data_IF_049918365548
#
_entry.id   IF_049918365548
#
_cell.length_a   1.000
_cell.length_b   1.000
_cell.length_c   1.000
_cell.angle_alpha   90.00
_cell.angle_beta   90.00
_cell.angle_gamma   90.00
#
_symmetry.space_group_name_H-M   'P 1'
#
loop_
_entity.id
_entity.type
_entity.pdbx_description
1 polymer ?
#
# COMPACT_ATOMS: atom_id res chain seq x y z
N UNK A 1 -11.27 55.76 -0.53
CA UNK A 1 -9.70 56.54 -0.78
C UNK A 1 -9.05 57.41 0.26
N UNK A 2 -7.87 56.86 0.33
CA UNK A 2 -6.76 56.73 -0.16
C UNK A 2 -5.20 55.26 -0.43
N UNK A 3 -4.91 54.61 -1.16
CA UNK A 3 -4.12 54.03 -1.53
C UNK A 3 -2.77 54.58 -1.58
N UNK A 4 -1.87 54.08 -0.98
CA UNK A 4 -0.37 54.45 -1.35
C UNK A 4 0.04 52.65 -1.38
N UNK A 5 -0.32 51.91 -2.72
CA UNK A 5 1.39 52.30 -3.55
C UNK A 5 2.27 50.71 -3.38
N UNK A 6 2.31 49.73 -3.59
CA UNK A 6 2.20 48.85 -4.56
C UNK A 6 4.11 48.68 -4.46
N UNK A 7 4.89 47.43 -4.70
CA UNK A 7 4.40 46.44 -5.24
C UNK A 7 5.41 45.26 -4.19
N UNK A 8 4.56 43.57 -4.42
CA UNK A 8 5.39 42.91 -5.36
C UNK A 8 4.29 41.42 -5.01
N UNK A 9 3.61 40.77 -5.19
CA UNK A 9 2.46 39.49 -5.85
C UNK A 9 3.24 38.34 -5.33
N UNK A 10 2.78 38.23 -4.05
CA UNK A 10 2.85 36.62 -3.32
C UNK A 10 1.63 36.70 -2.84
N UNK A 11 0.29 35.53 -3.07
CA UNK A 11 0.13 34.83 -2.51
C UNK A 11 0.71 33.39 -2.15
N UNK A 12 1.34 34.00 -1.26
CA UNK A 12 2.26 32.22 -0.64
C UNK A 12 1.55 31.60 -0.84
N UNK A 13 1.35 30.76 -1.71
CA UNK A 13 1.12 29.50 -1.64
C UNK A 13 1.83 28.55 -0.99
N UNK A 14 1.43 28.36 0.47
CA UNK A 14 2.02 27.44 1.23
C UNK A 14 1.33 26.53 0.86
N UNK A 15 2.47 25.72 -0.44
CA UNK A 15 2.18 24.41 -0.49
C UNK A 15 2.25 22.92 0.28
N UNK A 16 1.44 22.93 1.28
CA UNK A 16 0.85 21.95 2.31
C UNK A 16 1.82 20.11 1.70
N UNK A 17 2.63 20.59 2.02
CA UNK A 17 3.25 19.10 1.05
C UNK A 17 2.89 17.65 1.64
N UNK A 18 1.81 17.03 1.33
CA UNK A 18 1.16 15.92 1.44
C UNK A 18 1.97 14.30 0.99
N UNK A 19 2.41 13.72 1.69
CA UNK A 19 3.17 11.98 0.97
C UNK A 19 1.85 11.26 0.91
N UNK A 20 1.79 10.23 0.82
CA UNK A 20 0.22 9.12 0.65
C UNK A 20 0.85 8.28 0.36
N UNK A 21 0.74 6.94 1.32
CA UNK A 21 1.40 5.85 1.44
C UNK A 21 0.55 4.87 1.74
N UNK A 22 1.00 3.60 1.25
CA UNK A 22 0.32 2.28 1.50
C UNK A 22 0.69 1.74 3.24
N UNK A 23 0.09 0.81 3.68
CA UNK A 23 0.41 0.31 4.66
C UNK A 23 1.44 -1.18 4.47
N UNK A 24 2.34 -1.26 5.05
CA UNK A 24 3.09 -2.09 4.54
C UNK A 24 4.45 -1.93 3.23
N UNK A 25 4.72 -0.96 3.31
CA UNK A 25 5.40 -0.25 2.29
C UNK A 25 6.37 0.51 3.12
N UNK A 26 7.51 0.87 2.05
CA UNK A 26 8.49 1.76 2.34
C UNK A 26 8.29 3.30 2.03
N UNK A 27 8.32 4.77 2.47
CA UNK A 27 8.24 5.88 2.12
C UNK A 27 9.35 6.70 2.76
N UNK A 28 9.47 7.45 1.49
CA UNK A 28 10.81 8.82 1.94
C UNK A 28 10.04 9.96 1.91
N UNK A 29 10.47 10.56 3.02
CA UNK A 29 9.93 11.84 3.21
C UNK A 29 11.48 13.08 3.17
N UNK A 30 11.07 13.56 1.78
CA UNK A 30 12.24 14.35 1.48
C UNK A 30 12.74 15.88 1.94
N UNK A 31 13.69 15.49 2.67
CA UNK A 31 14.49 16.34 3.36
C UNK A 31 15.94 16.92 2.83
N UNK A 32 16.57 18.45 1.88
CA UNK A 32 17.57 18.36 1.39
C UNK A 32 18.19 20.03 1.87
N UNK A 33 19.49 19.84 1.65
CA UNK A 33 19.96 21.43 2.13
C UNK A 33 21.44 21.22 1.58
N UNK A 34 21.93 22.56 1.40
CA UNK A 34 23.09 22.72 0.51
C UNK A 34 24.43 22.42 1.18
N UNK A 35 24.88 21.51 1.61
CA UNK A 35 26.08 20.61 2.62
C UNK A 35 27.42 21.20 1.31
N UNK A 36 27.32 21.51 0.27
CA UNK A 36 28.55 22.38 -0.18
C UNK A 36 28.76 23.90 0.02
N UNK A 37 27.33 24.39 0.80
CA UNK A 37 27.82 26.02 1.03
C UNK A 37 27.98 25.48 2.59
N UNK A 38 27.47 25.13 3.26
CA UNK A 38 27.20 25.27 4.53
C UNK A 38 28.08 23.75 5.36
N UNK A 39 28.23 23.10 5.03
CA UNK A 39 29.30 21.58 5.14
C UNK A 39 28.02 20.49 5.71
N UNK A 40 28.82 19.45 6.18
CA UNK A 40 27.71 18.70 7.19
C UNK A 40 27.56 19.23 8.29
N UNK A 41 26.13 19.53 8.55
CA UNK A 41 25.31 19.88 9.71
C UNK A 41 24.62 18.52 10.23
N UNK A 42 24.26 18.96 11.98
CA UNK A 42 23.56 18.00 12.55
C UNK A 42 22.13 18.05 12.08
N UNK A 43 21.08 17.67 12.40
CA UNK A 43 19.79 16.83 11.65
C UNK A 43 19.30 16.39 12.39
N UNK A 44 17.71 16.83 12.65
CA UNK A 44 16.77 15.79 13.04
C UNK A 44 15.66 15.68 12.63
N UNK A 45 15.17 14.81 12.43
CA UNK A 45 13.60 14.61 12.35
C UNK A 45 12.44 14.39 13.29
N UNK A 46 11.55 14.72 13.63
CA UNK A 46 10.50 14.79 14.27
C UNK A 46 9.00 14.56 14.56
N UNK A 47 8.13 13.78 14.94
CA UNK A 47 6.52 13.95 14.94
C UNK A 47 6.21 15.50 15.54
N UNK A 48 5.40 16.08 14.14
CA UNK A 48 4.61 16.85 14.79
C UNK A 48 5.68 18.61 14.38
N UNK A 49 5.27 19.72 14.77
CA UNK A 49 5.44 21.03 14.11
C UNK A 49 6.97 21.02 15.23
N UNK A 50 7.83 21.61 14.24
CA UNK A 50 9.04 22.10 14.47
C UNK A 50 9.09 23.31 15.60
N UNK A 51 9.82 22.84 16.78
CA UNK A 51 9.69 23.78 17.94
C UNK A 51 10.99 24.82 17.62
N UNK A 52 10.92 25.61 18.41
CA UNK A 52 12.30 26.50 18.27
C UNK A 52 13.42 25.93 18.75
N UNK A 53 13.72 25.06 19.24
CA UNK A 53 15.03 24.38 19.29
C UNK A 53 14.82 22.94 19.03
N UNK A 54 15.76 21.84 18.01
CA UNK A 54 15.76 20.57 17.96
C UNK A 54 14.26 20.31 17.18
N UNK A 55 13.43 18.99 17.25
CA UNK A 55 12.88 18.36 16.96
C UNK A 55 11.89 17.84 18.12
N UNK A 56 10.85 17.87 17.44
CA UNK A 56 9.37 17.32 18.73
C UNK A 56 9.36 15.86 18.30
N UNK A 57 9.40 15.10 19.28
CA UNK A 57 9.11 14.08 19.64
C UNK A 57 10.24 13.21 19.00
N UNK A 58 11.40 13.53 18.58
CA UNK A 58 12.31 12.62 17.92
C UNK A 58 12.29 11.23 17.66
N UNK A 59 12.45 11.24 15.79
CA UNK A 59 12.56 9.83 15.63
C UNK A 59 13.71 9.27 14.96
N UNK A 60 14.50 10.12 14.60
CA UNK A 60 16.13 10.04 14.05
C UNK A 60 16.60 11.57 14.31
N UNK A 61 18.43 11.32 14.39
CA UNK A 61 19.11 12.35 14.69
C UNK A 61 20.26 12.02 14.06
N UNK A 62 20.80 12.60 13.12
CA UNK A 62 22.39 12.88 12.74
C UNK A 62 23.11 13.72 12.82
N UNK A 63 24.57 13.90 13.24
CA UNK A 63 25.35 14.66 13.69
C UNK A 63 25.95 15.14 11.91
N UNK A 64 25.23 14.41 11.14
CA UNK A 64 25.76 15.29 9.71
C UNK A 64 26.82 14.21 9.12
N UNK A 65 27.02 13.44 10.04
CA UNK A 65 27.98 12.29 9.31
C UNK A 65 27.46 10.88 9.42
N UNK A 66 26.97 10.66 11.09
CA UNK A 66 26.38 9.51 10.76
C UNK A 66 24.54 9.63 11.98
N UNK A 67 24.26 8.46 12.10
CA UNK A 67 23.14 8.61 12.74
C UNK A 67 23.52 8.37 14.11
N UNK A 68 23.15 9.15 15.28
CA UNK A 68 23.11 9.32 16.79
C UNK A 68 22.01 9.06 17.36
N UNK A 69 21.23 8.83 17.62
CA UNK A 69 19.94 8.91 17.98
C UNK A 69 18.55 7.85 17.02
N UNK A 70 17.92 7.38 17.72
CA UNK A 70 16.89 6.54 16.25
C UNK A 70 15.18 6.01 17.73
N UNK A 71 14.25 6.54 17.24
CA UNK A 71 13.30 5.48 17.84
C UNK A 71 12.70 4.04 17.69
N UNK A 72 12.93 3.70 16.51
CA UNK A 72 12.90 2.66 15.65
C UNK A 72 13.62 2.13 14.54
N UNK A 73 14.14 1.10 14.22
CA UNK A 73 14.97 0.95 13.05
C UNK A 73 14.22 0.72 12.17
N UNK A 74 13.08 1.24 11.54
CA UNK A 74 11.93 1.43 10.89
C UNK A 74 12.36 2.65 10.16
N UNK A 75 13.28 3.42 10.99
CA UNK A 75 13.77 5.09 10.61
C UNK A 75 15.00 5.01 9.99
N UNK A 76 15.10 5.56 8.75
CA UNK A 76 16.65 5.53 8.46
C UNK A 76 16.94 7.01 7.84
N UNK A 77 18.06 7.21 7.16
CA UNK A 77 18.27 8.11 6.70
C UNK A 77 19.32 7.56 5.34
N UNK A 78 19.01 7.45 4.17
CA UNK A 78 19.05 6.65 3.08
C UNK A 78 19.92 7.53 1.97
N UNK A 79 19.65 8.82 1.69
CA UNK A 79 19.99 9.70 0.87
C UNK A 79 21.44 10.29 1.99
N UNK A 80 22.49 10.53 0.45
CA UNK A 80 23.91 11.00 0.70
C UNK A 80 23.74 12.15 1.90
N UNK A 81 24.12 11.84 2.92
CA UNK A 81 24.68 12.65 3.86
C UNK A 81 25.48 13.53 3.56
N UNK A 82 26.73 13.47 2.55
CA UNK A 82 27.51 14.28 2.37
C UNK A 82 27.13 15.26 1.21
N UNK A 83 25.78 15.12 0.67
CA UNK A 83 25.19 16.16 -0.17
C UNK A 83 24.42 16.54 0.05
N UNK A 84 24.07 16.50 1.72
CA UNK A 84 23.23 17.20 2.38
C UNK A 84 21.53 16.74 2.03
N UNK A 85 21.65 15.35 1.48
CA UNK A 85 20.47 14.57 1.57
C UNK A 85 19.87 14.05 2.88
N UNK A 86 19.23 14.49 3.83
CA UNK A 86 18.63 13.80 4.89
C UNK A 86 17.45 13.56 4.99
N UNK A 87 17.15 13.32 3.71
CA UNK A 87 15.54 12.29 4.04
C UNK A 87 15.47 11.33 4.41
N UNK A 88 14.73 11.27 5.09
CA UNK A 88 13.88 10.23 6.32
C UNK A 88 13.23 9.48 5.47
N UNK A 89 13.60 7.94 5.99
CA UNK A 89 12.88 6.68 5.11
C UNK A 89 12.03 6.42 5.85
N UNK A 90 11.34 5.71 5.78
CA UNK A 90 10.38 4.85 7.02
C UNK A 90 9.82 3.51 6.65
N UNK A 91 10.43 2.28 6.93
CA UNK A 91 9.91 1.63 6.47
C UNK A 91 8.91 0.74 7.01
N UNK A 92 8.28 -0.27 6.27
CA UNK A 92 6.78 -1.00 6.48
C UNK A 92 5.72 -0.03 7.31
N UNK A 93 5.35 0.99 6.65
CA UNK A 93 4.18 2.23 7.41
C UNK A 93 3.57 1.37 7.91
N UNK A 94 2.63 1.77 9.10
CA UNK A 94 1.75 1.74 9.72
C UNK A 94 0.26 2.77 9.60
N UNK A 95 -0.58 2.84 9.42
CA UNK A 95 -1.41 3.38 10.00
C UNK A 95 -1.20 4.68 11.35
N UNK A 96 -0.44 3.68 12.25
CA UNK A 96 -0.44 5.03 13.31
C UNK A 96 0.84 5.68 13.18
N UNK A 97 1.64 5.48 11.55
CA UNK A 97 2.71 6.48 11.22
C UNK A 97 2.49 7.88 10.51
N UNK A 98 0.89 7.76 10.09
CA UNK A 98 0.60 8.52 9.86
C UNK A 98 0.46 9.87 10.67
N UNK A 99 0.73 11.43 10.43
CA UNK A 99 0.63 12.58 10.96
C UNK A 99 1.64 13.97 10.39
N UNK A 100 1.80 14.66 10.66
CA UNK A 100 2.72 15.51 10.52
C UNK A 100 4.28 15.66 10.83
N UNK A 101 4.93 15.86 10.39
CA UNK A 101 6.56 15.31 10.23
C UNK A 101 7.52 16.17 9.93
N UNK A 102 7.84 16.89 10.76
CA UNK A 102 9.37 17.83 10.42
C UNK A 102 10.52 17.76 10.57
N UNK A 103 11.30 18.07 9.61
CA UNK A 103 12.76 17.95 9.38
C UNK A 103 13.09 19.51 10.16
N UNK A 104 14.40 18.88 10.70
CA UNK A 104 15.71 20.64 11.18
C UNK A 104 16.82 20.46 10.65
N UNK A 105 17.50 20.87 10.29
CA UNK A 105 18.77 21.12 9.38
C UNK A 105 19.51 22.43 10.93
N UNK A 106 20.46 21.99 11.47
CA UNK A 106 20.88 23.25 12.43
C UNK A 106 22.27 24.08 11.87
N UNK A 107 21.28 25.04 11.45
CA UNK A 107 22.29 25.77 10.87
C UNK A 107 22.97 26.74 11.35
N UNK A 108 24.29 27.23 11.55
CA UNK A 108 24.92 28.47 12.67
C UNK A 108 24.23 29.55 12.59
N UNK A 109 23.81 30.34 13.68
CA UNK A 109 23.43 31.27 14.04
C UNK A 109 21.70 31.51 14.24
N UNK A 110 21.34 32.54 14.39
CA UNK A 110 19.87 32.66 15.36
C UNK A 110 19.58 32.64 13.63
N UNK A 111 18.07 32.25 14.25
CA UNK A 111 16.77 31.87 12.91
C UNK A 111 17.23 30.93 11.31
N UNK A 112 18.60 30.76 11.38
CA UNK A 112 18.71 30.39 9.91
C UNK A 112 18.54 28.82 9.86
N UNK A 113 17.89 28.02 10.74
CA UNK A 113 17.71 26.51 10.20
C UNK A 113 16.72 26.52 9.26
N UNK A 114 17.02 25.67 8.59
CA UNK A 114 16.28 24.99 7.46
C UNK A 114 14.96 23.90 7.99
N UNK A 115 14.19 24.38 7.96
CA UNK A 115 12.50 23.74 8.65
C UNK A 115 12.21 23.51 7.25
N UNK A 116 11.71 21.79 7.16
CA UNK A 116 10.76 21.22 6.29
C UNK A 116 9.69 20.37 7.04
N UNK A 117 8.17 20.70 6.73
CA UNK A 117 7.14 20.11 7.19
C UNK A 117 6.78 19.60 6.01
N UNK A 118 5.46 18.26 6.50
CA UNK A 118 5.04 17.69 5.49
C UNK A 118 4.21 16.77 6.49
N UNK A 119 3.20 16.49 5.51
CA UNK A 119 1.99 15.34 6.04
C UNK A 119 2.15 14.14 5.52
N UNK A 120 2.49 12.64 6.33
CA UNK A 120 1.99 11.50 5.87
C UNK A 120 1.20 11.08 6.36
N UNK A 121 0.40 10.31 4.76
CA UNK A 121 -1.01 9.53 5.49
C UNK A 121 -0.96 8.32 4.88
N UNK A 122 -0.85 6.93 5.73
CA UNK A 122 -1.31 6.26 5.30
C UNK A 122 -2.20 5.30 5.35
N UNK A 123 -2.61 4.83 4.20
CA UNK A 123 -3.75 4.05 4.04
C UNK A 123 -3.97 2.50 4.10
N UNK A 124 -4.72 1.84 4.74
CA UNK A 124 -5.02 0.66 4.76
C UNK A 124 -5.13 0.30 3.20
N UNK A 125 -4.19 -0.74 2.76
CA UNK A 125 -3.73 -1.85 1.79
C UNK A 125 -4.96 -2.28 1.04
N UNK A 126 -5.32 -2.70 -0.08
CA UNK A 126 -6.61 -3.11 -0.57
C UNK A 126 -6.16 -4.79 -0.26
N UNK A 127 -6.74 -4.91 0.99
CA UNK A 127 -6.61 -6.54 1.36
C UNK A 127 -7.75 -7.42 0.32
N UNK A 128 -6.85 -8.40 -0.63
CA UNK A 128 -7.50 -9.24 -1.50
C UNK A 128 -8.44 -10.05 -0.90
N UNK A 129 -9.70 -9.45 -0.34
CA UNK A 129 -10.33 -10.43 0.31
C UNK A 129 -10.19 -11.22 -0.73
N UNK A 130 -9.76 -12.66 -0.57
CA UNK A 130 -9.56 -14.13 -1.17
C UNK A 130 -11.43 -14.85 -0.60
N UNK A 131 -12.25 -14.26 -1.16
CA UNK A 131 -13.88 -14.86 -0.48
C UNK A 131 -13.95 -16.08 -1.45
N UNK A 132 -13.44 -17.03 -0.94
CA UNK A 132 -14.18 -18.15 -1.69
C UNK A 132 -15.62 -18.87 -1.10
N UNK A 133 -16.32 -17.90 -2.42
CA UNK A 133 -17.72 -18.31 -2.04
C UNK A 133 -18.04 -20.12 -2.32
N UNK A 134 -18.52 -21.02 -1.39
CA UNK A 134 -18.55 -22.60 -1.92
C UNK A 134 -20.01 -22.13 -2.04
N UNK A 135 -20.32 -22.50 -3.67
CA UNK A 135 -21.78 -22.82 -3.92
C UNK A 135 -21.95 -23.96 -3.83
N UNK A 136 -23.12 -24.49 -3.84
CA UNK A 136 -23.61 -26.20 -3.64
C UNK A 136 -24.67 -26.03 -4.33
N UNK A 137 -24.63 -26.28 -5.69
CA UNK A 137 -25.71 -26.72 -6.67
C UNK A 137 -25.92 -28.06 -6.85
N UNK A 138 -27.43 -28.44 -6.58
CA UNK A 138 -28.09 -29.41 -6.50
C UNK A 138 -28.78 -29.66 -7.41
N UNK A 139 -28.45 -30.66 -8.79
CA UNK A 139 -29.48 -30.85 -9.62
C UNK A 139 -29.97 -32.01 -9.56
N UNK A 140 -31.18 -31.54 -9.15
CA UNK A 140 -32.55 -32.51 -9.34
C UNK A 140 -33.57 -32.88 -10.90
N UNK A 141 -32.95 -34.08 -11.39
CA UNK A 141 -33.41 -34.14 -12.52
C UNK A 141 -34.52 -35.32 -12.87
N UNK A 142 -35.83 -34.41 -13.00
CA UNK A 142 -37.02 -35.19 -12.63
C UNK A 142 -37.40 -36.53 -13.99
N UNK A 143 -36.85 -37.39 -14.51
CA UNK A 143 -36.67 -38.14 -15.48
C UNK A 143 -38.00 -38.77 -15.42
N UNK A 144 -39.12 -38.60 -16.22
CA UNK A 144 -40.64 -39.12 -16.27
C UNK A 144 -40.68 -40.10 -17.33
N UNK A 145 -41.47 -41.45 -16.43
CA UNK A 145 -40.74 -42.77 -17.43
C UNK A 145 -41.11 -42.69 -18.24
N UNK A 146 -42.03 -42.38 -18.98
CA UNK A 146 -42.35 -41.87 -20.68
C UNK A 146 -41.21 -41.51 -21.93
N UNK A 147 -40.20 -40.70 -21.27
CA UNK A 147 -39.04 -40.56 -22.08
C UNK A 147 -38.26 -41.56 -22.38
N UNK A 148 -38.14 -42.51 -21.67
CA UNK A 148 -37.42 -43.33 -21.70
C UNK A 148 -38.27 -44.64 -22.89
N UNK A 149 -39.48 -44.34 -22.86
CA UNK A 149 -40.25 -45.42 -24.02
C UNK A 149 -40.24 -44.70 -25.39
N UNK A 150 -39.78 -43.85 -25.40
CA UNK A 150 -39.41 -42.84 -26.64
C UNK A 150 -37.58 -43.21 -27.11
N UNK A 151 -37.31 -43.48 -25.83
CA UNK A 151 -36.03 -43.76 -26.86
C UNK A 151 -35.30 -45.25 -27.25
N UNK A 152 -36.34 -45.62 -26.39
CA UNK A 152 -36.32 -47.40 -27.17
C UNK A 152 -37.14 -48.08 -28.14
N UNK A 153 -38.05 -47.04 -28.84
CA UNK A 153 -38.58 -47.71 -30.14
C UNK A 153 -37.70 -47.16 -31.03
N UNK A 154 -36.67 -46.39 -31.07
CA UNK A 154 -35.84 -45.72 -32.76
C UNK A 154 -34.69 -46.44 -32.81
N UNK A 155 -34.62 -47.75 -31.80
CA UNK A 155 -33.06 -48.38 -31.89
C UNK A 155 -33.47 -49.94 -32.17
N UNK A 156 -34.29 -50.32 -32.97
CA UNK A 156 -34.43 -51.54 -32.82
C UNK A 156 -34.26 -51.78 -34.80
N UNK A 157 -33.70 -51.22 -35.44
CA UNK A 157 -33.13 -51.43 -37.08
C UNK A 157 -32.01 -52.19 -37.42
N UNK A 158 -30.67 -51.81 -36.34
CA UNK A 158 -29.23 -52.42 -36.61
C UNK A 158 -29.11 -53.41 -35.98
N UNK A 159 -29.17 -54.72 -36.07
CA UNK A 159 -28.60 -55.96 -35.43
C UNK A 159 -27.14 -55.64 -35.07
N UNK A 160 -27.41 -56.16 -33.77
CA UNK A 160 -25.83 -56.45 -32.92
C UNK A 160 -25.30 -56.00 -31.66
N UNK A 161 -26.02 -55.97 -30.66
CA UNK A 161 -25.30 -55.81 -29.63
C UNK A 161 -25.69 -56.50 -28.77
N UNK A 162 -24.98 -57.52 -28.45
CA UNK A 162 -25.24 -58.66 -27.34
C UNK A 162 -24.53 -58.18 -25.92
N UNK A 163 -25.16 -57.46 -25.45
CA UNK A 163 -24.26 -56.98 -24.05
C UNK A 163 -25.46 -57.83 -22.86
N UNK A 164 -25.39 -58.51 -22.20
CA UNK A 164 -26.07 -59.11 -21.04
C UNK A 164 -26.12 -58.66 -19.91
N UNK A 165 -27.59 -58.28 -19.75
CA UNK A 165 -28.20 -57.67 -18.93
C UNK A 165 -27.54 -58.36 -17.44
N UNK A 166 -26.62 -57.95 -16.60
CA UNK A 166 -26.36 -58.56 -15.51
C UNK A 166 -26.56 -57.45 -14.66
N UNK A 167 -27.62 -57.70 -13.76
CA UNK A 167 -28.20 -56.79 -13.02
C UNK A 167 -27.66 -56.42 -11.84
N UNK A 168 -27.51 -55.52 -10.93
CA UNK A 168 -27.18 -55.64 -9.67
C UNK A 168 -25.86 -54.49 -9.54
N UNK A 169 -25.59 -53.33 -8.70
CA UNK A 169 -24.63 -53.23 -7.88
C UNK A 169 -22.97 -52.12 -8.03
N UNK A 170 -23.56 -51.27 -7.89
CA UNK A 170 -22.46 -50.22 -7.19
C UNK A 170 -21.35 -49.82 -8.23
N UNK A 171 -21.04 -48.70 -8.50
CA UNK A 171 -20.13 -47.65 -8.33
C UNK A 171 -20.26 -46.34 -8.53
N UNK A 172 -19.77 -44.99 -6.95
CA UNK A 172 -20.21 -44.06 -7.57
C UNK A 172 -19.43 -42.94 -8.55
N UNK A 173 -20.36 -42.20 -9.58
CA UNK A 173 -19.86 -41.63 -9.94
C UNK A 173 -18.95 -40.15 -9.43
N UNK A 174 -17.86 -40.23 -9.31
CA UNK A 174 -17.03 -38.63 -8.85
C UNK A 174 -17.81 -37.72 -9.39
N UNK A 175 -18.12 -36.81 -8.47
CA UNK A 175 -18.11 -35.24 -8.76
C UNK A 175 -16.84 -34.79 -9.93
N UNK A 176 -17.37 -34.66 -11.16
CA UNK A 176 -16.34 -33.86 -12.28
C UNK A 176 -16.15 -32.02 -11.54
N UNK A 177 -15.07 -31.86 -11.60
CA UNK A 177 -14.99 -30.24 -10.84
C UNK A 177 -15.34 -30.11 -12.75
N UNK A 178 -15.94 -28.95 -12.95
CA UNK A 178 -16.19 -28.01 -14.50
C UNK A 178 -15.71 -26.67 -13.85
N UNK A 179 -14.84 -25.90 -14.28
CA UNK A 179 -14.62 -24.72 -14.14
C UNK A 179 -15.22 -23.98 -15.54
N UNK A 180 -16.09 -22.64 -14.79
CA UNK A 180 -16.24 -21.61 -15.95
C UNK A 180 -14.81 -20.78 -16.08
N UNK A 181 -15.26 -20.77 -17.32
CA UNK A 181 -14.37 -19.28 -18.18
C UNK A 181 -15.31 -18.54 -18.16
N UNK A 182 -15.29 -17.44 -18.26
CA UNK A 182 -16.04 -16.28 -18.70
C UNK A 182 -15.29 -15.20 -19.34
N UNK A 183 -15.86 -14.92 -20.71
CA UNK A 183 -15.55 -13.91 -22.00
C UNK A 183 -16.38 -12.61 -21.74
#
# INVERSE_FOLDING_TARGET
>A
MICFGLLQSGHHCVIWKIVIATVGTDVTLTCKYDAHYYGKLSVCWGRGAIPNRGCANEVIKSDGESVISRLSERYLLVGDLGEGDVSLTIRQVEESDSGMYGCRVDIPGWFNDHKHQLTLTVNAGESKLHVTAKYKITIRIKINIIDIFHMCSNVMTDNVCRIEYKVVKILKIKAANCTLVIQ
#
